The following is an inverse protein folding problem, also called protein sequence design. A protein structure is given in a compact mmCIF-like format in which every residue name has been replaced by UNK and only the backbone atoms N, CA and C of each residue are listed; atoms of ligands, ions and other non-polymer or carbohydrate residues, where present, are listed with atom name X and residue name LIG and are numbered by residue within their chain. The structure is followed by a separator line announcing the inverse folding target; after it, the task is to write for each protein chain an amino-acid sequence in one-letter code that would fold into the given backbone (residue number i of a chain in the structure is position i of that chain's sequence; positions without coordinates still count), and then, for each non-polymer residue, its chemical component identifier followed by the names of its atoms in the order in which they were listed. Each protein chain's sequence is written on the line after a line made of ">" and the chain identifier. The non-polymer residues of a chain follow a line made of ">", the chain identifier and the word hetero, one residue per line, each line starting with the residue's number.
data_IF_675079433539
#
_entry.id   IF_675079433539
#
_cell.length_a   1.000
_cell.length_b   1.000
_cell.length_c   1.000
_cell.angle_alpha   90.00
_cell.angle_beta   90.00
_cell.angle_gamma   90.00
#
_symmetry.space_group_name_H-M   'P 1'
#
loop_
_entity.id
_entity.type
_entity.pdbx_description
1 polymer ?
#
# COMPACT_ATOMS: atom_id res chain seq x y z
N UNK A 1 -9.59 -3.80 -6.92
CA UNK A 1 -7.74 -3.70 -6.47
C UNK A 1 -7.54 -3.60 -7.96
N UNK A 2 -5.68 -3.35 -7.90
CA UNK A 2 -5.66 -2.34 -8.93
C UNK A 2 -3.92 -3.63 -9.31
N UNK A 3 -3.77 -3.70 -10.52
CA UNK A 3 -2.52 -4.26 -11.25
C UNK A 3 -1.13 -3.34 -10.90
N UNK A 4 -0.99 -2.10 -10.90
CA UNK A 4 -0.12 -1.23 -11.35
C UNK A 4 -0.47 -0.45 -10.37
N UNK A 5 0.39 0.39 -9.55
CA UNK A 5 -0.03 1.30 -8.32
C UNK A 5 1.37 2.37 -8.75
N UNK A 6 1.60 3.49 -8.93
CA UNK A 6 2.72 4.33 -8.85
C UNK A 6 2.60 5.30 -7.36
N UNK A 7 3.17 5.25 -6.72
CA UNK A 7 2.93 5.44 -5.17
C UNK A 7 3.77 6.77 -5.00
N UNK A 8 3.40 7.97 -4.27
CA UNK A 8 4.53 8.98 -3.62
C UNK A 8 3.78 10.18 -5.01
N UNK A 9 3.18 9.92 -5.62
CA UNK A 9 2.71 11.07 -6.16
C UNK A 9 2.32 12.41 -5.26
N UNK A 10 2.78 13.15 -6.05
CA UNK A 10 2.95 14.94 -5.26
C UNK A 10 2.24 15.99 -6.23
N UNK A 11 2.25 15.91 -6.99
CA UNK A 11 1.92 16.97 -8.24
C UNK A 11 0.53 16.67 -9.55
N UNK A 12 -0.14 17.09 -9.95
CA UNK A 12 -0.97 16.72 -11.06
C UNK A 12 -0.16 16.15 -12.02
N UNK A 13 0.11 16.96 -12.53
CA UNK A 13 1.19 16.01 -14.16
C UNK A 13 1.67 15.22 -13.69
N UNK A 14 2.10 14.25 -12.14
CA UNK A 14 3.25 12.76 -12.26
C UNK A 14 1.59 12.34 -11.80
N UNK A 15 0.37 12.38 -11.63
CA UNK A 15 -0.35 11.80 -11.51
C UNK A 15 -1.13 11.51 -12.91
N UNK A 16 -1.46 12.52 -13.84
CA UNK A 16 -1.42 12.52 -15.25
C UNK A 16 -0.42 11.62 -15.93
N UNK A 17 0.82 11.81 -15.76
CA UNK A 17 1.39 10.70 -16.44
C UNK A 17 1.68 9.55 -16.21
N UNK A 18 1.56 9.07 -14.84
CA UNK A 18 1.15 8.18 -14.49
C UNK A 18 -0.22 7.00 -14.64
N UNK A 19 -1.06 7.89 -15.18
CA UNK A 19 -2.77 7.78 -15.41
C UNK A 19 -2.02 7.30 -17.14
N UNK A 20 -1.83 8.19 -17.66
CA UNK A 20 -1.75 8.12 -19.66
C UNK A 20 -0.59 6.70 -19.35
N UNK A 21 0.05 6.17 -18.42
CA UNK A 21 1.05 5.07 -18.86
C UNK A 21 0.40 4.09 -18.44
N UNK A 22 -0.59 4.54 -17.96
CA UNK A 22 -1.64 2.90 -17.89
C UNK A 22 -1.70 2.60 -15.97
N UNK A 23 -1.58 3.58 -15.26
CA UNK A 23 -1.06 2.80 -14.11
C UNK A 23 -2.76 3.23 -13.53
N UNK A 24 -3.10 1.45 -12.27
CA UNK A 24 -4.54 1.41 -12.48
C UNK A 24 -4.76 2.28 -11.06
N UNK A 25 -3.50 2.61 -10.19
CA UNK A 25 -3.39 3.13 -9.08
C UNK A 25 -2.88 4.32 -8.73
N UNK A 26 -2.85 5.34 -8.02
CA UNK A 26 -1.87 6.37 -7.53
C UNK A 26 -1.93 6.11 -5.52
N UNK A 27 -0.50 6.14 -5.40
CA UNK A 27 -0.50 6.31 -3.71
C UNK A 27 -0.03 7.59 -3.59
N UNK A 28 -0.88 8.15 -2.50
CA UNK A 28 -0.69 9.58 -2.21
C UNK A 28 -0.22 9.51 -0.34
N UNK A 29 0.89 10.09 -0.54
CA UNK A 29 1.33 9.87 1.27
C UNK A 29 0.67 10.86 1.93
N UNK A 30 0.40 10.22 3.38
CA UNK A 30 0.34 11.53 4.18
C UNK A 30 0.67 11.18 5.86
N UNK A 31 1.77 10.52 5.94
CA UNK A 31 3.01 10.35 7.00
C UNK A 31 3.73 11.77 7.10
N UNK A 32 3.88 12.49 7.89
CA UNK A 32 4.44 13.56 7.98
C UNK A 32 6.51 13.61 7.70
N UNK A 33 6.68 12.25 8.09
CA UNK A 33 8.25 12.66 8.45
C UNK A 33 8.73 11.97 6.50
N UNK A 34 8.15 11.75 5.87
CA UNK A 34 8.04 11.24 4.13
C UNK A 34 8.13 12.81 3.58
N UNK A 35 9.12 12.58 2.90
CA UNK A 35 9.38 13.68 2.24
C UNK A 35 8.14 13.91 0.01
N UNK A 36 7.52 12.68 0.51
CA UNK A 36 6.80 12.71 -0.61
C UNK A 36 5.04 12.62 0.40
N UNK A 37 5.21 13.45 1.41
CA UNK A 37 3.80 13.99 2.00
C UNK A 37 3.18 14.98 1.87
N UNK A 38 1.94 15.03 1.85
CA UNK A 38 0.70 15.93 1.07
C UNK A 38 -0.25 15.85 1.99
N UNK A 39 -0.87 17.13 1.78
CA UNK A 39 -2.24 17.66 2.82
C UNK A 39 -3.50 16.86 1.99
N UNK A 40 -4.58 17.05 2.45
CA UNK A 40 -5.55 16.31 2.07
C UNK A 40 -5.97 17.03 0.96
N UNK A 41 -6.23 18.39 0.90
CA UNK A 41 -6.75 19.21 0.28
C UNK A 41 -5.39 19.23 -1.09
N UNK A 42 -4.13 18.74 -1.25
CA UNK A 42 -3.35 18.41 -2.38
C UNK A 42 -3.82 17.46 -3.00
N UNK A 43 -3.92 16.30 -2.31
CA UNK A 43 -4.78 15.03 -2.42
C UNK A 43 -5.92 15.00 -3.31
N UNK A 44 -6.69 15.73 -2.95
CA UNK A 44 -8.14 15.79 -3.48
C UNK A 44 -7.86 16.33 -4.72
N UNK A 45 -7.12 17.35 -4.83
CA UNK A 45 -6.80 18.55 -6.04
C UNK A 45 -5.84 17.63 -7.06
N UNK A 46 -4.86 16.39 -6.95
CA UNK A 46 -4.43 15.92 -7.34
C UNK A 46 -5.30 14.51 -8.23
N UNK A 47 -6.29 14.04 -7.51
CA UNK A 47 -7.63 13.64 -7.60
C UNK A 47 -8.41 13.60 -8.84
N UNK A 48 -8.87 14.78 -8.45
CA UNK A 48 -9.63 15.41 -8.82
C UNK A 48 -9.28 15.98 -10.60
N UNK A 49 -7.92 15.60 -11.12
CA UNK A 49 -7.65 16.35 -11.99
C UNK A 49 -7.71 15.55 -13.48
N UNK A 50 -7.94 14.10 -12.61
CA UNK A 50 -7.98 12.98 -13.08
C UNK A 50 -9.25 12.78 -14.02
N UNK A 51 -9.73 12.10 -14.74
CA UNK A 51 -11.21 11.83 -15.29
C UNK A 51 -11.95 10.51 -14.14
N UNK A 52 -12.85 11.27 -14.25
CA UNK A 52 -13.85 10.14 -12.81
C UNK A 52 -13.00 9.15 -13.31
N UNK A 53 -12.88 7.89 -11.95
CA UNK A 53 -12.70 6.17 -11.73
C UNK A 53 -11.67 6.13 -12.67
N UNK A 54 -10.47 6.96 -13.36
CA UNK A 54 -9.38 6.79 -14.21
C UNK A 54 -8.52 6.37 -13.59
N UNK A 55 -7.65 6.34 -12.37
CA UNK A 55 -7.45 5.86 -11.27
C UNK A 55 -7.83 5.58 -9.67
N UNK A 56 -7.66 4.26 -9.16
CA UNK A 56 -7.79 4.58 -7.71
C UNK A 56 -6.77 5.16 -6.69
N UNK A 57 -7.43 5.66 -5.70
CA UNK A 57 -6.79 6.84 -4.92
C UNK A 57 -6.04 6.20 -3.52
N UNK A 58 -5.19 5.44 -3.48
CA UNK A 58 -4.54 4.79 -2.50
C UNK A 58 -3.74 5.70 -1.19
N UNK A 59 -4.45 5.95 -0.22
CA UNK A 59 -4.13 6.86 1.00
C UNK A 59 -2.69 6.15 1.82
N UNK A 60 -1.77 6.58 1.94
CA UNK A 60 -0.51 5.56 2.86
C UNK A 60 -0.12 6.33 4.23
N UNK A 61 -0.72 5.63 4.73
CA UNK A 61 -0.63 5.71 6.16
C UNK A 61 0.48 5.31 6.76
N UNK A 62 1.35 6.07 8.27
CA UNK A 62 2.13 5.28 8.91
C UNK A 62 1.65 5.54 10.56
N UNK A 63 1.38 4.59 11.25
CA UNK A 63 0.72 5.03 12.62
C UNK A 63 -0.78 6.18 12.96
N UNK A 64 -0.94 6.13 12.22
CA UNK A 64 -2.47 7.49 11.83
C UNK A 64 -3.69 6.80 13.21
N UNK A 65 -4.16 7.77 13.68
CA UNK A 65 -5.35 7.52 14.14
C UNK A 65 -6.50 7.03 13.41
N UNK A 66 -7.34 6.48 13.74
CA UNK A 66 -8.57 6.18 13.19
C UNK A 66 -9.02 7.00 12.59
N UNK A 67 -9.38 8.18 13.47
CA UNK A 67 -10.30 9.40 13.23
C UNK A 67 -9.16 10.23 12.12
N UNK A 68 -8.14 10.07 11.94
CA UNK A 68 -6.97 10.59 10.79
C UNK A 68 -7.50 10.52 9.78
N UNK A 69 -7.29 8.70 9.52
CA UNK A 69 -7.61 8.02 8.45
C UNK A 69 -9.02 8.47 7.84
N UNK A 70 -10.18 8.51 8.39
CA UNK A 70 -10.86 8.52 8.40
C UNK A 70 -11.71 9.71 7.74
N UNK A 71 -11.33 10.96 8.75
CA UNK A 71 -11.35 12.59 8.00
C UNK A 71 -10.77 12.52 6.83
N UNK A 72 -8.97 12.17 6.57
CA UNK A 72 -8.51 12.53 5.14
C UNK A 72 -8.99 11.60 4.33
N UNK A 73 -9.63 10.35 4.23
CA UNK A 73 -9.97 9.41 3.39
C UNK A 73 -11.26 9.97 3.19
N UNK A 74 -12.31 11.10 3.58
CA UNK A 74 -13.04 11.82 3.44
C UNK A 74 -12.88 13.17 2.34
N UNK A 75 -11.74 13.50 3.02
CA UNK A 75 -11.50 15.24 2.31
C UNK A 75 -10.49 14.76 1.34
N UNK A 76 -9.88 13.63 1.25
CA UNK A 76 -9.19 13.19 -0.34
C UNK A 76 -9.68 12.77 -1.43
N UNK A 77 -11.14 12.42 -0.85
CA UNK A 77 -11.73 10.83 -1.45
C UNK A 77 -11.15 9.97 -1.83
N UNK A 78 -10.89 9.05 -1.05
CA UNK A 78 -9.51 8.31 -1.32
C UNK A 78 -10.48 7.03 -1.77
N UNK A 79 -10.15 6.03 -1.98
CA UNK A 79 -10.54 4.72 -2.63
C UNK A 79 -10.14 3.36 -1.47
N UNK A 80 -9.18 3.49 -1.49
CA UNK A 80 -8.09 2.12 -0.75
C UNK A 80 -7.41 2.89 0.44
N UNK A 81 -7.40 2.32 1.71
CA UNK A 81 -6.47 2.27 2.60
C UNK A 81 -4.86 1.74 2.91
N UNK A 82 -4.20 2.16 3.00
CA UNK A 82 -2.93 1.18 2.83
C UNK A 82 -1.93 1.54 4.47
N UNK A 83 -2.36 0.31 4.88
CA UNK A 83 -0.94 0.83 6.67
C UNK A 83 -0.27 0.19 6.30
N UNK A 84 1.08 1.24 6.78
CA UNK A 84 2.16 0.98 6.11
C UNK A 84 3.24 1.23 7.29
N UNK A 85 2.99 1.14 8.72
CA UNK A 85 3.47 1.40 9.87
C UNK A 85 3.59 0.25 10.64
N UNK A 86 3.33 0.39 12.00
CA UNK A 86 3.00 -0.84 13.59
C UNK A 86 1.86 -1.11 13.24
N UNK A 87 0.55 -0.37 12.38
CA UNK A 87 -0.28 -0.91 13.25
C UNK A 87 -1.68 -1.73 13.94
N UNK A 88 -1.60 -1.76 14.69
CA UNK A 88 -2.33 -3.31 15.30
C UNK A 88 -3.55 -3.92 14.38
N UNK A 89 -3.65 -5.46 14.53
CA UNK A 89 -4.42 -6.27 13.74
C UNK A 89 -5.90 -5.66 14.55
N UNK A 90 -6.39 -5.27 15.07
CA UNK A 90 -7.44 -4.55 15.85
C UNK A 90 -8.01 -3.41 14.81
N UNK A 91 -7.30 -2.49 14.60
CA UNK A 91 -7.33 -1.45 13.57
C UNK A 91 -7.78 -1.72 12.08
N UNK A 92 -7.68 -2.74 11.79
CA UNK A 92 -8.04 -3.56 10.14
C UNK A 92 -9.63 -3.76 10.64
N UNK A 93 -10.17 -4.43 11.55
CA UNK A 93 -11.51 -5.03 11.97
C UNK A 93 -12.40 -3.04 12.41
N UNK A 94 -11.44 -2.23 13.09
CA UNK A 94 -11.87 -0.95 13.67
C UNK A 94 -12.42 -0.47 11.56
N UNK A 95 -11.81 -0.05 11.40
CA UNK A 95 -11.60 0.86 9.96
C UNK A 95 -12.72 0.17 9.34
N UNK A 96 -12.40 -1.29 9.00
CA UNK A 96 -13.35 -1.89 7.75
C UNK A 96 -14.68 -2.09 8.48
N UNK A 97 -15.12 -1.51 9.69
CA UNK A 97 -16.71 -0.83 10.32
C UNK A 97 -17.31 0.27 10.27
N UNK A 98 -16.18 0.41 10.06
CA UNK A 98 -16.02 2.45 10.18
C UNK A 98 -16.02 2.64 8.94
N UNK A 99 -15.26 2.08 7.55
CA UNK A 99 -14.87 3.00 6.19
C UNK A 99 -15.37 1.46 5.58
N UNK A 100 -16.35 1.88 4.17
CA UNK A 100 -16.47 1.01 3.43
C UNK A 100 -15.64 1.18 2.25
N UNK A 101 -13.77 0.57 2.34
CA UNK A 101 -13.13 1.00 1.79
C UNK A 101 -11.77 -0.36 1.84
N UNK A 102 -11.48 -0.71 1.11
CA UNK A 102 -10.50 -1.82 0.92
C UNK A 102 -9.28 -1.46 2.00
N UNK A 103 -8.44 -2.54 2.70
CA UNK A 103 -7.43 -1.90 3.15
C UNK A 103 -6.17 -2.87 2.66
N UNK A 104 -5.21 -2.48 2.97
CA UNK A 104 -3.96 -2.87 2.16
C UNK A 104 -3.12 -2.82 3.81
N UNK A 105 -2.33 -3.84 4.42
CA UNK A 105 -1.82 -3.98 5.26
C UNK A 105 -0.05 -4.29 4.50
N UNK A 106 0.55 -3.24 4.74
CA UNK A 106 1.93 -3.80 4.11
C UNK A 106 2.99 -3.62 5.04
N UNK A 107 4.20 -4.85 4.65
CA UNK A 107 4.55 -5.31 5.82
C UNK A 107 5.97 -4.97 4.97
N UNK A 108 7.34 -4.33 5.86
CA UNK A 108 8.80 -4.39 5.30
C UNK A 108 9.56 -5.93 6.21
N UNK A 109 9.93 -6.28 4.76
CA UNK A 109 10.37 -7.97 5.00
C UNK A 109 11.76 -7.71 4.69
N UNK A 110 12.25 -7.84 6.06
CA UNK A 110 13.85 -7.67 6.95
C UNK A 110 14.51 -9.44 6.34
N UNK A 111 13.94 -9.88 6.50
CA UNK A 111 14.27 -11.44 6.04
C UNK A 111 13.44 -12.24 5.06
N UNK A 112 14.19 -13.32 4.73
CA UNK A 112 12.80 -14.12 3.29
C UNK A 112 12.43 -14.88 3.80
N UNK A 113 11.42 -14.44 5.40
CA UNK A 113 10.77 -15.11 5.95
C UNK A 113 8.96 -14.70 5.89
N UNK A 114 8.17 -14.94 5.98
CA UNK A 114 6.88 -14.43 6.24
C UNK A 114 6.34 -14.95 7.91
N UNK A 115 6.84 -15.24 8.49
CA UNK A 115 6.39 -15.48 10.06
C UNK A 115 5.63 -14.71 10.48
N UNK A 116 6.28 -13.65 10.13
CA UNK A 116 5.60 -11.79 10.87
C UNK A 116 4.29 -11.98 9.89
N UNK A 117 3.89 -11.57 9.07
CA UNK A 117 2.69 -11.56 8.06
C UNK A 117 2.09 -12.60 8.83
N UNK A 118 2.19 -13.70 8.70
CA UNK A 118 1.28 -15.09 9.18
C UNK A 118 1.08 -15.34 10.57
N UNK A 119 1.61 -14.55 11.59
CA UNK A 119 1.47 -14.02 12.84
C UNK A 119 0.55 -13.05 12.94
N UNK A 120 0.81 -11.88 12.32
CA UNK A 120 -0.15 -10.51 11.87
C UNK A 120 -1.43 -10.94 11.57
N UNK A 121 -1.65 -11.84 10.23
CA UNK A 121 -2.82 -12.47 10.04
C UNK A 121 -3.80 -13.50 10.76
N UNK A 122 -2.62 -14.18 11.44
CA UNK A 122 -3.54 -14.96 12.88
C UNK A 122 -4.56 -14.31 13.71
N UNK A 123 -3.69 -12.98 14.24
CA UNK A 123 -4.19 -12.40 14.98
C UNK A 123 -5.38 -11.30 14.25
N UNK A 124 -4.87 -10.84 13.26
CA UNK A 124 -6.82 -10.28 12.31
C UNK A 124 -7.39 -11.20 12.21
N UNK A 125 -7.13 -12.60 11.67
CA UNK A 125 -9.01 -13.52 12.20
C UNK A 125 -9.07 -13.33 13.63
N UNK A 126 -8.52 -13.37 14.38
CA UNK A 126 -8.60 -13.43 15.76
C UNK A 126 -9.55 -12.10 16.51
N UNK A 127 -9.16 -11.07 15.77
CA UNK A 127 -9.55 -9.69 15.85
C UNK A 127 -10.87 -9.97 14.97
N UNK A 128 -11.17 -10.65 14.38
CA UNK A 128 -12.65 -10.85 13.29
C UNK A 128 -12.39 -9.88 12.02
N UNK A 129 -11.22 -9.67 11.41
CA UNK A 129 -11.00 -8.78 9.59
C UNK A 129 -9.97 -9.52 9.47
N UNK A 130 -9.39 -10.45 8.58
CA UNK A 130 -8.35 -9.98 7.54
C UNK A 130 -8.09 -8.45 6.90
N UNK A 131 -6.48 -8.11 6.43
CA UNK A 131 -6.99 -7.38 5.64
C UNK A 131 -7.54 -7.58 3.87
N UNK A 132 -7.38 -6.94 2.60
CA UNK A 132 -8.04 -6.51 1.84
C UNK A 132 -6.74 -7.39 0.79
N UNK A 133 -5.54 -6.83 0.98
CA UNK A 133 -4.62 -7.29 0.43
C UNK A 133 -3.17 -6.99 0.97
N UNK A 134 -2.28 -7.69 0.59
CA UNK A 134 -0.83 -7.49 1.74
C UNK A 134 0.20 -7.40 0.91
N UNK A 135 0.61 -6.36 1.20
CA UNK A 135 2.21 -5.61 0.28
C UNK A 135 2.95 -6.18 1.16
N UNK A 136 4.22 -6.54 0.08
CA UNK A 136 5.25 -7.22 0.88
C UNK A 136 6.48 -5.84 0.03
N UNK A 137 7.07 -4.83 1.11
CA UNK A 137 7.89 -4.14 0.82
C UNK A 137 9.31 -4.65 0.87
N UNK A 138 10.14 -4.23 0.13
CA UNK A 138 11.90 -4.94 0.54
C UNK A 138 12.40 -3.93 1.41
N UNK A 139 12.86 -4.50 2.10
CA UNK A 139 13.52 -3.46 3.43
C UNK A 139 14.75 -2.89 3.22
N UNK A 140 14.84 -2.02 3.68
CA UNK A 140 16.16 -0.60 3.54
C UNK A 140 16.42 -0.52 4.97
N UNK A 141 17.67 -0.21 5.38
CA UNK A 141 18.13 0.37 6.53
C UNK A 141 17.78 1.90 6.58
N UNK A 142 16.94 2.24 7.46
CA UNK A 142 17.10 4.19 7.45
C UNK A 142 15.74 4.81 6.72
N UNK A 143 15.07 4.11 5.65
CA UNK A 143 14.36 5.19 5.39
C UNK A 143 13.03 4.24 4.74
N UNK A 144 11.85 4.58 4.54
CA UNK A 144 10.43 4.66 4.14
C UNK A 144 10.80 4.16 2.81
N UNK A 145 11.17 3.18 2.54
CA UNK A 145 11.01 2.95 0.74
C UNK A 145 12.08 3.33 0.12
N UNK A 146 12.42 2.10 -1.12
CA UNK A 146 13.12 2.19 -2.33
C UNK A 146 14.90 2.16 -2.17
N UNK A 147 15.33 1.36 -2.03
CA UNK A 147 16.79 1.16 -2.14
C UNK A 147 17.66 -0.10 -2.80
N UNK A 148 16.61 -1.00 -3.85
CA UNK A 148 17.13 -1.79 -4.77
C UNK A 148 16.93 -3.63 -4.13
N UNK A 149 17.86 -3.70 -3.10
CA UNK A 149 17.55 -4.96 -2.91
C UNK A 149 15.82 -5.27 -2.72
N UNK A 150 16.17 -6.41 -3.76
CA UNK A 150 14.53 -7.03 -3.84
C UNK A 150 14.73 -8.62 -2.99
N UNK A 151 13.00 -8.43 -2.13
CA UNK A 151 13.02 -9.59 -1.96
C UNK A 151 13.37 -10.21 -2.59
N UNK A 152 14.04 -11.88 -2.10
CA UNK A 152 13.72 -12.99 -3.00
C UNK A 152 12.23 -13.62 -3.28
N UNK A 153 12.28 -13.32 -4.41
CA UNK A 153 10.98 -13.56 -5.30
C UNK A 153 10.74 -14.62 -5.22
N UNK A 154 11.83 -16.18 -5.22
CA UNK A 154 11.62 -17.34 -5.14
C UNK A 154 11.06 -17.73 -3.54
N UNK A 155 12.16 -16.94 -2.84
CA UNK A 155 11.45 -17.49 -0.89
C UNK A 155 9.99 -16.98 -0.85
N UNK A 156 9.28 -15.72 -1.63
CA UNK A 156 8.30 -15.07 -1.37
C UNK A 156 7.07 -16.03 -2.02
N UNK A 157 7.37 -16.84 -3.27
CA UNK A 157 6.13 -17.75 -3.66
C UNK A 157 6.30 -18.76 -3.10
N UNK A 158 7.54 -19.63 -2.79
CA UNK A 158 7.61 -20.64 -1.43
C UNK A 158 6.37 -20.10 0.11
N UNK A 159 6.84 -18.74 0.25
CA UNK A 159 5.92 -18.49 1.23
C UNK A 159 4.92 -17.92 1.22
N UNK A 160 3.72 -18.31 0.16
CA UNK A 160 2.65 -17.75 -0.56
C UNK A 160 1.74 -18.12 0.29
N UNK A 161 1.49 -19.38 0.32
CA UNK A 161 0.38 -19.93 1.46
C UNK A 161 0.40 -19.30 2.61
N UNK A 162 1.24 -18.45 3.27
CA UNK A 162 1.38 -18.22 4.72
C UNK A 162 0.10 -16.75 4.26
N UNK A 163 0.44 -16.33 3.25
CA UNK A 163 -0.68 -14.90 3.03
C UNK A 163 -2.64 -15.63 3.10
N UNK A 164 -2.55 -16.75 2.60
CA UNK A 164 -3.87 -17.25 2.97
C UNK A 164 -5.03 -17.04 2.23
N UNK A 165 -4.34 -16.94 0.98
CA UNK A 165 -5.12 -16.51 -0.37
C UNK A 165 -5.17 -15.23 -0.55
N UNK A 166 -4.67 -14.18 0.47
CA UNK A 166 -5.10 -13.07 0.19
C UNK A 166 -4.11 -12.39 -1.03
N UNK A 167 -4.65 -11.62 -1.78
CA UNK A 167 -3.67 -11.02 -3.12
C UNK A 167 -2.09 -10.19 -2.16
N UNK A 168 -0.89 -10.35 -3.44
CA UNK A 168 0.10 -9.92 -2.76
C UNK A 168 0.40 -8.64 -3.37
N UNK A 169 0.72 -7.60 -3.34
CA UNK A 169 1.30 -6.41 -3.81
C UNK A 169 2.66 -6.40 -3.41
N UNK A 170 3.83 -6.62 -4.60
CA UNK A 170 5.07 -6.54 -4.64
C UNK A 170 5.36 -5.28 -4.38
N UNK A 171 5.90 -4.75 -3.28
CA UNK A 171 7.12 -2.86 -3.44
C UNK A 171 8.71 -3.47 -3.11
N UNK A 172 9.19 -2.41 -3.24
CA UNK A 172 10.12 -2.14 -3.04
C UNK A 172 11.33 -2.21 -4.33
N UNK A 173 12.17 -1.60 -4.55
CA UNK A 173 13.31 -1.33 -5.21
C UNK A 173 12.52 -2.00 -6.92
N UNK A 174 11.68 -1.96 -7.07
CA UNK A 174 10.63 -2.40 -8.74
C UNK A 174 11.37 -0.94 -9.78
N UNK A 175 11.86 -1.61 -10.63
CA UNK A 175 12.23 -0.56 -11.78
C UNK A 175 11.53 -0.86 -12.99
N UNK A 176 12.15 -0.42 -14.47
CA UNK A 176 11.72 -0.97 -15.83
C UNK A 176 12.31 -2.06 -16.34
N UNK A 177 13.21 -2.70 -15.35
CA UNK A 177 14.81 -3.40 -15.85
C UNK A 177 14.47 -4.60 -14.88
N UNK A 178 14.05 -4.83 -13.80
CA UNK A 178 13.64 -6.21 -12.84
C UNK A 178 12.15 -6.30 -13.11
N UNK A 179 11.08 -5.23 -13.59
CA UNK A 179 9.91 -5.42 -12.97
C UNK A 179 9.05 -6.49 -13.58
N UNK A 180 9.42 -6.66 -14.75
CA UNK A 180 8.88 -8.06 -15.80
C UNK A 180 9.74 -9.25 -14.96
N UNK A 181 11.03 -9.21 -14.08
CA UNK A 181 11.39 -10.65 -13.91
C UNK A 181 10.71 -10.69 -12.72
N UNK A 182 10.61 -9.70 -12.00
CA UNK A 182 9.61 -10.16 -10.40
C UNK A 182 7.94 -10.67 -10.50
N UNK A 183 6.94 -9.92 -11.85
CA UNK A 183 6.32 -10.16 -12.17
C UNK A 183 5.87 -11.64 -12.95
N UNK A 184 7.23 -12.31 -12.91
CA UNK A 184 7.35 -13.32 -13.76
C UNK A 184 7.47 -14.62 -12.49
N UNK A 185 8.14 -14.16 -11.72
CA UNK A 185 8.66 -14.80 -10.21
C UNK A 185 7.28 -15.18 -9.33
N UNK A 186 6.27 -14.35 -9.05
CA UNK A 186 5.31 -14.58 -8.14
C UNK A 186 3.96 -14.71 -8.77
#
# INVERSE_FOLDING_TARGET
>A
MFQIKICGITRVDDAVAAWQAGADAIGLNFYDRSPRCISAVQARSIGDALPPGAVQRVGVFVNSSLDEIAAICDQANLDVIQLHGDELPSMIAELSQRLARPIIRAFRCRDDSLDEVDRYLEACEQAGRLPDAVLVDAYSPGEYGGTGKCVDWESLIRERPRLRGLPLILAGGLRPENVAEAIRAV
#
